data_IF_851625695897
#
_entry.id   IF_851625695897
#
_cell.length_a   1.000
_cell.length_b   1.000
_cell.length_c   1.000
_cell.angle_alpha   90.00
_cell.angle_beta   90.00
_cell.angle_gamma   90.00
#
_symmetry.space_group_name_H-M   'P 1'
#
loop_
_entity.id
_entity.type
_entity.pdbx_description
1 polymer ?
#
# COMPACT_ATOMS: atom_id res chain seq x y z
N UNK A 1 -8.47 11.90 5.82
CA UNK A 1 -9.28 10.96 6.49
C UNK A 1 -8.73 10.32 7.27
N UNK A 2 -9.27 9.89 8.28
CA UNK A 2 -8.44 9.18 9.49
C UNK A 2 -8.10 7.40 9.04
N UNK A 3 -6.78 7.16 9.85
CA UNK A 3 -6.96 6.32 8.82
C UNK A 3 -5.39 5.58 10.40
N UNK A 4 -5.29 4.48 10.36
CA UNK A 4 -4.22 3.10 10.91
C UNK A 4 -3.47 2.97 10.47
N UNK A 5 -1.85 2.88 11.30
CA UNK A 5 -0.67 2.05 10.49
C UNK A 5 -1.28 1.04 10.67
N UNK A 6 -0.81 0.64 9.40
CA UNK A 6 -0.79 -1.08 9.90
C UNK A 6 0.57 -1.93 9.47
N UNK A 7 1.22 -1.51 8.77
CA UNK A 7 2.81 -2.20 8.34
C UNK A 7 3.70 -0.89 8.32
N UNK A 8 5.02 -0.65 8.96
CA UNK A 8 6.05 0.18 8.99
C UNK A 8 7.25 -0.82 9.01
N UNK A 9 7.67 -0.85 8.52
CA UNK A 9 9.39 -2.01 8.11
C UNK A 9 9.76 -2.29 6.53
N UNK A 10 11.15 -2.60 6.91
CA UNK A 10 12.23 -2.93 5.71
C UNK A 10 11.88 -4.40 5.22
N UNK A 11 11.23 -4.60 4.11
CA UNK A 11 11.54 -6.02 3.88
C UNK A 11 12.80 -6.43 2.74
N UNK A 12 13.23 -7.37 3.23
CA UNK A 12 13.86 -7.85 2.86
C UNK A 12 14.46 -9.45 2.00
N UNK A 13 14.73 -9.87 0.92
CA UNK A 13 14.76 -11.01 0.31
C UNK A 13 15.06 -12.00 1.01
N UNK A 14 14.76 -13.30 1.23
CA UNK A 14 13.47 -13.86 0.83
C UNK A 14 12.34 -13.33 1.95
N UNK A 15 11.29 -12.89 1.37
CA UNK A 15 10.15 -12.36 2.48
C UNK A 15 8.93 -13.40 2.15
N UNK A 16 7.81 -13.30 3.02
CA UNK A 16 6.45 -13.59 2.43
C UNK A 16 5.59 -12.70 1.41
N UNK A 17 4.91 -13.53 0.56
CA UNK A 17 3.74 -12.47 0.06
C UNK A 17 2.83 -11.73 0.92
N UNK A 18 2.81 -10.29 0.49
CA UNK A 18 1.89 -9.44 1.50
C UNK A 18 0.22 -9.70 1.05
N UNK A 19 -0.79 -9.95 1.54
CA UNK A 19 -1.81 -9.87 0.74
C UNK A 19 -2.93 -8.62 1.53
N UNK A 20 -3.52 -7.62 0.25
CA UNK A 20 -4.30 -6.41 1.19
C UNK A 20 -5.71 -6.89 0.25
N UNK A 21 -6.86 -6.52 1.34
CA UNK A 21 -8.07 -6.34 0.50
C UNK A 21 -9.05 -5.05 0.46
N UNK A 22 -10.12 -4.83 -0.21
CA UNK A 22 -10.43 -3.58 -0.15
C UNK A 22 -10.43 -2.66 1.13
N UNK A 23 -10.76 -3.49 2.08
CA UNK A 23 -10.91 -2.56 3.69
C UNK A 23 -10.02 -2.82 4.64
N UNK A 24 -9.24 -4.10 4.41
CA UNK A 24 -8.31 -4.54 5.69
C UNK A 24 -7.12 -5.34 5.02
N UNK A 25 -6.14 -5.47 5.44
CA UNK A 25 -4.63 -6.45 5.38
C UNK A 25 -3.91 -4.47 5.04
N UNK A 26 -4.15 -3.48 4.84
CA UNK A 26 -3.13 -2.35 4.52
C UNK A 26 -3.59 -1.64 2.98
N UNK A 27 -4.83 -1.25 2.63
CA UNK A 27 -5.19 -0.70 1.36
C UNK A 27 -4.65 0.19 0.86
N UNK A 28 -4.03 1.24 1.63
CA UNK A 28 -3.54 2.10 1.26
C UNK A 28 -1.74 1.95 2.04
N UNK A 29 -0.85 1.88 1.29
CA UNK A 29 0.38 1.59 1.28
C UNK A 29 1.34 2.52 0.07
N UNK A 30 2.83 2.23 0.94
CA UNK A 30 4.01 3.32 0.19
C UNK A 30 4.83 2.40 -0.13
N UNK A 31 5.75 1.91 -1.07
CA UNK A 31 6.95 1.46 -0.76
C UNK A 31 8.04 2.25 -1.32
N UNK A 32 8.87 2.44 -0.56
CA UNK A 32 10.52 2.75 -0.73
C UNK A 32 11.21 2.03 -1.05
N UNK A 33 12.26 2.11 -1.92
CA UNK A 33 13.70 1.83 -2.61
C UNK A 33 14.32 1.75 -1.49
N UNK A 34 14.88 0.88 -0.83
CA UNK A 34 16.24 1.38 0.34
C UNK A 34 17.55 0.32 -0.54
N UNK A 35 17.28 -0.07 -1.30
CA UNK A 35 18.62 -0.67 -2.12
C UNK A 35 17.49 -1.86 -3.25
N UNK A 36 18.42 -1.54 -4.44
CA UNK A 36 17.80 -2.17 -6.14
C UNK A 36 16.90 -3.50 -5.48
N UNK A 37 15.88 -3.60 -6.20
CA UNK A 37 14.58 -4.33 -5.32
C UNK A 37 13.87 -4.56 -6.43
N UNK A 38 13.44 -5.74 -6.59
CA UNK A 38 12.07 -5.80 -7.64
C UNK A 38 10.46 -6.55 -6.88
N UNK A 39 9.53 -6.02 -7.30
CA UNK A 39 8.45 -5.81 -6.51
C UNK A 39 7.33 -6.67 -7.47
N UNK A 40 6.76 -7.55 -7.18
CA UNK A 40 5.76 -8.56 -8.33
C UNK A 40 4.40 -8.26 -7.52
N UNK A 41 3.57 -7.88 -7.90
CA UNK A 41 2.05 -7.58 -7.64
C UNK A 41 1.36 -8.15 -8.92
N UNK A 42 -0.02 -8.82 -7.96
CA UNK A 42 -0.94 -9.47 -9.11
C UNK A 42 -2.52 -8.43 -7.84
N UNK A 43 -2.68 -7.86 -9.01
CA UNK A 43 -4.41 -6.67 -8.76
C UNK A 43 -5.45 -7.79 -9.40
N UNK A 44 -6.69 -7.91 -8.40
CA UNK A 44 -7.52 -8.94 -8.97
C UNK A 44 -9.14 -7.58 -8.04
N UNK A 45 -9.37 -6.97 -9.09
CA UNK A 45 -9.36 -6.93 -10.16
C UNK A 45 -8.49 -5.70 -10.26
N UNK A 46 -8.12 -5.95 -11.54
CA UNK A 46 -6.89 -4.47 -12.07
C UNK A 46 -8.22 -3.18 -12.15
N UNK A 47 -7.04 -1.77 -11.88
CA UNK A 47 -7.83 -0.65 -11.71
C UNK A 47 -8.89 -0.67 -13.25
N UNK A 48 -9.50 -0.09 -13.26
CA UNK A 48 -10.53 0.50 -14.34
C UNK A 48 -11.46 1.40 -14.13
N UNK A 49 -10.61 2.80 -14.45
CA UNK A 49 -11.55 4.25 -14.31
C UNK A 49 -13.17 4.10 -14.68
N UNK A 50 -13.39 2.98 -16.18
CA UNK A 50 -14.59 3.33 -16.44
C UNK A 50 -15.44 2.45 -15.16
N UNK A 51 -14.79 1.65 -14.77
CA UNK A 51 -15.37 0.70 -14.40
C UNK A 51 -15.24 1.91 -12.32
N UNK A 52 -15.24 2.88 -12.49
CA UNK A 52 -14.86 3.64 -11.01
C UNK A 52 -13.82 2.82 -10.28
N UNK A 53 -12.65 2.41 -10.69
CA UNK A 53 -12.01 1.64 -9.97
C UNK A 53 -10.16 2.53 -10.30
N UNK A 54 -10.25 3.72 -9.99
CA UNK A 54 -9.42 4.83 -10.12
C UNK A 54 -8.47 4.06 -8.84
N UNK A 55 -6.83 4.49 -9.19
CA UNK A 55 -6.28 4.65 -8.27
C UNK A 55 -5.84 6.35 -7.32
N UNK A 56 -6.28 6.36 -6.44
CA UNK A 56 -6.30 7.96 -5.41
C UNK A 56 -4.85 7.36 -4.85
N UNK A 57 -3.74 8.22 -4.65
CA UNK A 57 -2.84 8.88 -4.14
C UNK A 57 -2.99 9.94 -2.68
N UNK A 58 -2.66 9.82 -1.92
CA UNK A 58 -2.89 10.23 -0.31
C UNK A 58 -1.53 10.87 0.25
N UNK A 59 -1.06 11.90 0.42
CA UNK A 59 -0.17 12.13 1.24
C UNK A 59 -0.69 11.93 3.03
N UNK A 60 -0.02 11.22 3.83
CA UNK A 60 -0.14 10.85 5.10
C UNK A 60 0.45 12.23 5.73
N UNK A 61 -0.38 12.03 7.34
CA UNK A 61 0.05 13.82 8.00
C UNK A 61 0.14 12.38 9.54
N UNK A 62 0.82 13.25 10.54
CA UNK A 62 0.74 12.64 11.85
C UNK A 62 -0.58 13.11 12.25
N UNK A 63 -1.26 12.12 13.21
CA UNK A 63 -2.06 12.39 13.62
C UNK A 63 -1.99 13.83 14.85
N UNK A 64 -1.18 13.77 15.47
CA UNK A 64 -0.70 14.76 16.50
C UNK A 64 0.48 15.76 15.80
N UNK A 65 0.23 16.63 15.21
CA UNK A 65 0.91 17.89 14.85
C UNK A 65 0.84 19.07 15.83
N UNK A 66 0.67 18.65 17.22
CA UNK A 66 0.40 19.82 18.54
C UNK A 66 1.13 19.37 19.63
#
# INVERSE_FOLDING_TARGET
>A
RLAKLKVDTVLTAPCETAVLFPTSGGNLHCFTAVASCAVLDVLAPPYAESAGRRCTYYHDHPYSSF
#
